data_IF_300544034635
#
_entry.id   IF_300544034635
#
_cell.length_a   1.000
_cell.length_b   1.000
_cell.length_c   1.000
_cell.angle_alpha   90.00
_cell.angle_beta   90.00
_cell.angle_gamma   90.00
#
_symmetry.space_group_name_H-M   'P 1'
#
loop_
_entity.id
_entity.type
_entity.pdbx_description
1 polymer ?
#
# COMPACT_ATOMS: atom_id res chain seq x y z
N UNK A 1 22.38 -16.39 7.52
CA UNK A 1 22.51 -15.31 6.83
C UNK A 1 21.20 -14.38 5.89
N UNK A 2 21.56 -13.43 6.59
CA UNK A 2 19.81 -12.58 6.51
C UNK A 2 19.81 -12.67 5.35
N UNK A 3 18.32 -13.29 4.66
CA UNK A 3 17.55 -13.37 3.34
C UNK A 3 18.05 -11.23 2.58
N UNK A 4 18.24 -11.44 1.59
CA UNK A 4 18.31 -9.97 0.81
C UNK A 4 16.94 -9.74 0.39
N UNK A 5 16.25 -8.97 -0.06
CA UNK A 5 15.30 -8.13 -0.39
C UNK A 5 15.54 -8.47 -1.78
N UNK A 6 14.75 -8.60 -2.61
CA UNK A 6 14.39 -8.86 -3.75
C UNK A 6 13.74 -7.45 -4.62
N UNK A 7 14.27 -6.98 -5.54
CA UNK A 7 13.58 -5.75 -5.89
C UNK A 7 13.70 -6.03 -7.51
N UNK A 8 12.68 -5.39 -7.81
CA UNK A 8 12.27 -5.03 -9.34
C UNK A 8 12.30 -3.65 -9.57
N UNK A 9 12.67 -3.08 -10.76
CA UNK A 9 12.75 -1.90 -11.54
C UNK A 9 12.00 -1.43 -12.30
N UNK A 10 10.87 -0.44 -12.13
CA UNK A 10 10.10 -0.17 -13.53
C UNK A 10 10.28 1.57 -13.51
N UNK A 11 10.86 1.66 -14.81
CA UNK A 11 11.09 2.86 -15.29
C UNK A 11 11.66 3.33 -16.66
N UNK A 12 11.62 3.94 -17.68
CA UNK A 12 11.79 3.85 -18.52
C UNK A 12 12.87 4.63 -18.88
N UNK A 13 13.59 5.39 -18.44
CA UNK A 13 14.62 6.19 -18.69
C UNK A 13 15.61 5.55 -17.95
N UNK A 14 16.60 4.29 -19.49
CA UNK A 14 17.75 3.97 -18.77
C UNK A 14 18.50 4.36 -17.63
N UNK A 15 19.02 5.75 -17.93
CA UNK A 15 20.15 6.21 -17.21
C UNK A 15 19.57 5.81 -15.57
N UNK A 16 18.53 6.16 -15.69
CA UNK A 16 18.23 6.08 -13.84
C UNK A 16 17.67 4.93 -13.50
N UNK A 17 17.17 3.97 -14.25
CA UNK A 17 17.34 2.64 -13.77
C UNK A 17 18.91 1.67 -13.68
N UNK A 18 19.92 2.61 -14.37
CA UNK A 18 21.39 2.54 -14.14
C UNK A 18 21.63 2.91 -12.95
N UNK A 19 21.22 3.96 -12.81
CA UNK A 19 21.59 4.89 -11.36
C UNK A 19 21.23 4.01 -10.30
N UNK A 20 20.05 3.64 -10.12
CA UNK A 20 19.51 2.78 -9.21
C UNK A 20 20.16 1.31 -9.49
N UNK A 21 20.77 0.88 -9.82
CA UNK A 21 20.59 -0.35 -9.91
C UNK A 21 22.47 -0.47 -9.75
N UNK A 22 23.10 0.68 -9.67
CA UNK A 22 24.35 1.37 -8.97
C UNK A 22 24.46 1.22 -8.03
N UNK A 23 22.95 2.33 -6.97
CA UNK A 23 23.00 2.43 -5.86
C UNK A 23 22.84 0.62 -5.17
N UNK A 24 21.44 -0.09 -5.44
CA UNK A 24 21.48 -1.23 -5.11
C UNK A 24 23.04 -1.96 -4.80
N UNK A 25 23.37 -1.76 -6.14
CA UNK A 25 24.61 -2.72 -5.88
C UNK A 25 26.11 -2.02 -4.80
N UNK A 26 25.92 -1.11 -4.81
CA UNK A 26 26.73 -0.44 -3.89
C UNK A 26 26.22 -0.17 -2.49
N UNK A 27 25.06 -0.72 -2.02
CA UNK A 27 24.47 -0.67 -0.46
C UNK A 27 26.22 -2.08 0.52
N UNK A 28 26.58 -1.11 1.65
CA UNK A 28 27.21 -1.86 1.86
C UNK A 28 27.06 -3.19 2.40
N UNK A 29 25.94 -3.18 3.03
CA UNK A 29 25.29 -4.53 3.76
C UNK A 29 25.14 -5.27 2.79
N UNK A 30 25.07 -5.32 1.26
CA UNK A 30 24.18 -5.75 0.45
C UNK A 30 23.00 -6.55 0.62
N UNK A 31 22.27 -5.58 1.53
CA UNK A 31 21.04 -6.05 1.61
C UNK A 31 19.73 -6.01 0.95
N UNK A 32 19.93 -5.65 0.02
CA UNK A 32 18.91 -5.20 -1.79
C UNK A 32 19.60 -6.03 -2.57
N UNK A 33 18.46 -7.17 -3.45
CA UNK A 33 19.20 -7.14 -4.87
C UNK A 33 18.09 -7.17 -6.02
N UNK A 34 18.81 -6.95 -7.12
CA UNK A 34 17.77 -5.81 -8.13
C UNK A 34 17.98 -7.71 -9.09
N UNK A 35 16.35 -8.02 -8.99
CA UNK A 35 16.14 -9.49 -9.81
C UNK A 35 15.48 -8.49 -11.38
N UNK A 36 14.65 -7.72 -11.17
CA UNK A 36 13.90 -8.02 -12.47
C UNK A 36 14.63 -5.58 -12.87
N UNK A 37 14.19 -5.77 -13.84
CA UNK A 37 14.03 -4.30 -14.69
C UNK A 37 13.21 -4.37 -15.89
N UNK A 38 11.95 -3.66 -15.69
CA UNK A 38 11.71 -3.56 -16.91
C UNK A 38 10.93 -1.60 -17.18
N UNK A 39 10.77 -1.82 -18.43
CA UNK A 39 10.69 -0.10 -18.70
C UNK A 39 9.03 0.31 -18.83
N UNK A 40 8.13 -0.76 -18.30
CA UNK A 40 6.83 -0.90 -18.20
C UNK A 40 6.45 -1.60 -17.58
N UNK A 41 4.79 -1.56 -16.96
CA UNK A 41 4.24 -2.66 -15.97
C UNK A 41 4.19 -4.01 -16.87
N UNK A 42 3.86 -3.75 -18.10
CA UNK A 42 3.36 -5.05 -18.96
C UNK A 42 4.89 -6.14 -19.05
N UNK A 43 6.19 -5.20 -19.04
CA UNK A 43 7.36 -5.59 -19.32
C UNK A 43 7.78 -6.38 -17.55
N UNK A 44 6.82 -6.13 -16.46
CA UNK A 44 7.30 -5.97 -14.88
C UNK A 44 6.11 -7.93 -15.24
N UNK A 45 4.92 -8.06 -15.32
CA UNK A 45 4.40 -9.09 -15.50
C UNK A 45 4.45 -9.90 -16.29
N UNK A 46 5.33 -9.75 -17.19
CA UNK A 46 5.94 -10.79 -18.00
C UNK A 46 7.17 -11.39 -17.56
N UNK A 47 7.71 -10.61 -16.53
CA UNK A 47 9.30 -11.16 -15.76
C UNK A 47 9.29 -12.63 -15.22
N UNK A 48 10.15 -13.53 -15.43
CA UNK A 48 9.95 -15.16 -14.99
C UNK A 48 9.81 -14.74 -13.04
N UNK A 49 9.12 -15.86 -12.84
CA UNK A 49 9.21 -15.96 -11.23
C UNK A 49 10.35 -16.70 -10.67
N UNK A 50 10.71 -16.21 -9.38
CA UNK A 50 9.60 -16.09 -8.35
C UNK A 50 10.34 -13.99 -8.53
N UNK A 51 9.15 -13.51 -8.35
CA UNK A 51 8.08 -12.17 -8.28
C UNK A 51 9.64 -11.40 -6.86
N UNK A 52 10.02 -10.23 -7.85
CA UNK A 52 10.74 -9.02 -6.37
C UNK A 52 9.64 -9.29 -5.17
N UNK A 53 9.95 -9.19 -3.89
CA UNK A 53 9.35 -8.94 -3.00
C UNK A 53 9.15 -6.88 -2.67
N UNK A 54 9.65 -6.12 -3.39
CA UNK A 54 9.51 -4.67 -3.15
C UNK A 54 9.52 -4.19 -4.76
N UNK A 55 8.66 -3.72 -5.67
CA UNK A 55 8.92 -2.63 -6.67
C UNK A 55 9.17 -1.34 -6.49
N UNK A 56 10.39 -0.82 -7.26
CA UNK A 56 10.67 0.19 -7.16
C UNK A 56 9.95 0.98 -8.54
N UNK A 57 8.89 1.83 -8.35
CA UNK A 57 7.96 2.42 -9.37
C UNK A 57 8.41 3.81 -9.81
N UNK A 58 8.75 3.81 -11.05
CA UNK A 58 8.53 5.75 -11.53
C UNK A 58 6.91 5.73 -11.71
N UNK A 59 6.25 7.05 -11.35
CA UNK A 59 5.57 7.46 -11.26
C UNK A 59 5.28 7.44 -12.97
N UNK A 60 5.73 8.06 -14.07
CA UNK A 60 5.91 8.76 -15.56
C UNK A 60 6.50 7.70 -15.68
N UNK A 61 5.77 6.76 -16.77
CA UNK A 61 5.93 5.79 -17.86
C UNK A 61 5.52 6.31 -18.77
N UNK A 62 6.43 6.68 -19.99
CA UNK A 62 6.09 6.98 -21.52
C UNK A 62 5.62 8.27 -21.79
N UNK A 63 5.54 9.34 -20.01
CA UNK A 63 4.82 10.78 -20.53
C UNK A 63 3.61 10.68 -19.72
N UNK A 64 2.88 9.22 -19.25
CA UNK A 64 1.74 8.85 -18.40
C UNK A 64 1.94 9.08 -17.03
N UNK A 65 1.28 9.23 -16.37
CA UNK A 65 1.29 9.19 -14.49
C UNK A 65 0.45 7.65 -14.86
N UNK A 66 0.81 6.70 -13.91
CA UNK A 66 0.75 5.58 -13.79
C UNK A 66 0.19 5.13 -11.82
N UNK A 67 -0.17 6.21 -11.47
CA UNK A 67 -0.42 6.38 -9.83
C UNK A 67 -2.03 5.34 -9.61
N UNK A 68 -2.90 4.90 -10.76
CA UNK A 68 -4.20 4.08 -10.76
C UNK A 68 -3.60 2.65 -10.54
N UNK A 69 -2.71 2.30 -11.29
CA UNK A 69 -1.88 0.94 -10.70
C UNK A 69 -1.25 0.45 -9.91
N UNK A 70 -1.27 1.26 -8.95
CA UNK A 70 -0.47 0.88 -7.91
C UNK A 70 -1.33 -0.01 -6.76
N UNK A 71 -2.45 0.35 -6.98
CA UNK A 71 -3.48 -0.83 -6.46
C UNK A 71 -3.54 -2.41 -7.09
N UNK A 72 -3.55 -2.73 -8.37
CA UNK A 72 -3.14 -3.63 -9.03
C UNK A 72 -1.51 -4.88 -8.47
N UNK A 73 -0.70 -3.59 -8.41
CA UNK A 73 0.67 -4.17 -8.30
C UNK A 73 0.31 -4.49 -6.67
N UNK A 74 -0.17 -4.36 -5.53
CA UNK A 74 -0.26 -4.57 -4.25
C UNK A 74 -1.41 -5.34 -4.61
N UNK A 75 -2.46 -5.70 -5.24
CA UNK A 75 -3.68 -6.85 -5.11
C UNK A 75 -2.57 -7.99 -5.51
N UNK A 76 -1.53 -8.17 -6.82
CA UNK A 76 -0.53 -8.84 -7.15
C UNK A 76 0.19 -9.22 -5.86
N UNK A 77 0.65 -9.10 -5.23
CA UNK A 77 0.93 -9.29 -3.71
C UNK A 77 2.79 -8.41 -3.47
N UNK A 78 2.92 -7.22 -4.49
CA UNK A 78 3.92 -6.49 -4.47
C UNK A 78 3.80 -5.33 -3.55
N UNK A 79 5.12 -5.12 -2.82
CA UNK A 79 5.10 -3.95 -1.86
C UNK A 79 5.79 -2.87 -2.90
N UNK A 80 5.10 -1.46 -2.68
CA UNK A 80 5.39 -0.57 -3.77
C UNK A 80 6.39 0.24 -3.19
N UNK A 81 7.41 0.68 -3.76
CA UNK A 81 8.20 1.93 -2.95
C UNK A 81 8.26 3.11 -4.55
N UNK A 82 7.17 3.91 -4.34
CA UNK A 82 7.26 5.09 -5.66
C UNK A 82 8.70 5.79 -5.58
N UNK A 83 9.32 5.78 -6.62
CA UNK A 83 10.59 6.81 -7.28
C UNK A 83 10.53 7.63 -8.22
N UNK A 84 10.05 9.21 -7.87
CA UNK A 84 9.55 9.79 -8.95
C UNK A 84 10.37 11.17 -8.83
N UNK A 85 10.18 11.95 -9.80
CA UNK A 85 10.97 13.43 -9.80
C UNK A 85 9.29 14.31 -9.61
N UNK A 86 8.46 13.76 -9.35
CA UNK A 86 7.19 14.83 -8.94
C UNK A 86 7.20 14.87 -7.48
N UNK A 87 7.08 16.29 -7.08
CA UNK A 87 6.78 16.42 -5.64
C UNK A 87 5.63 17.38 -5.44
N UNK A 88 4.57 17.55 -6.41
CA UNK A 88 3.22 17.94 -5.99
C UNK A 88 2.28 17.07 -4.97
N UNK A 89 1.90 17.93 -3.84
CA UNK A 89 1.18 17.09 -2.52
C UNK A 89 0.37 16.48 -3.06
N UNK A 90 -0.80 16.65 -4.32
CA UNK A 90 -1.30 15.99 -4.55
C UNK A 90 -0.67 13.95 -5.46
N UNK A 91 0.11 14.34 -5.74
CA UNK A 91 0.58 12.95 -6.51
C UNK A 91 0.97 12.05 -5.72
N UNK A 92 1.46 12.86 -4.67
CA UNK A 92 2.15 11.94 -3.31
C UNK A 92 1.32 11.17 -2.60
N UNK A 93 0.13 12.23 -2.21
CA UNK A 93 -1.06 11.56 -1.41
C UNK A 93 -1.80 10.48 -2.47
N UNK A 94 -1.99 11.00 -3.46
CA UNK A 94 -2.50 10.14 -4.10
C UNK A 94 -1.77 8.41 -4.69
N UNK A 95 -0.22 8.97 -4.60
CA UNK A 95 0.29 7.53 -4.76
C UNK A 95 -0.08 6.74 -3.42
N UNK A 96 0.55 7.61 -2.10
CA UNK A 96 0.19 6.62 -0.98
C UNK A 96 -1.21 6.05 -0.50
N UNK A 97 -2.22 6.58 -0.99
CA UNK A 97 -3.82 6.66 -1.04
C UNK A 97 -3.91 5.28 -1.79
N UNK A 98 -3.76 5.27 -2.57
CA UNK A 98 -3.16 3.74 -3.77
C UNK A 98 -2.92 2.94 -3.29
N UNK A 99 -1.87 2.96 -2.15
CA UNK A 99 -1.28 1.76 -1.21
C UNK A 99 0.10 1.80 -1.55
N UNK A 100 0.91 2.83 -2.42
CA UNK A 100 2.25 2.47 -2.26
C UNK A 100 2.73 2.36 -0.51
N UNK A 101 4.02 2.14 -0.58
CA UNK A 101 4.45 1.42 1.07
C UNK A 101 5.31 2.65 1.24
N UNK A 102 5.94 3.27 0.41
CA UNK A 102 6.49 4.21 0.75
C UNK A 102 6.77 5.46 -0.75
N UNK A 103 6.91 6.67 -0.56
CA UNK A 103 7.27 7.62 -1.89
C UNK A 103 8.41 8.71 -1.51
N UNK A 104 9.65 7.87 -2.39
CA UNK A 104 10.64 8.73 -2.32
C UNK A 104 10.94 9.50 -3.78
N UNK A 105 11.13 10.91 -3.53
CA UNK A 105 11.54 11.66 -4.53
C UNK A 105 13.24 11.24 -5.06
N UNK A 106 13.21 11.75 -6.34
CA UNK A 106 14.32 11.44 -7.02
C UNK A 106 15.42 12.30 -6.42
N UNK A 107 15.11 12.94 -5.68
CA UNK A 107 15.92 14.32 -4.99
C UNK A 107 16.47 13.73 -3.84
N UNK A 108 15.71 13.00 -3.35
CA UNK A 108 16.35 12.67 -2.08
C UNK A 108 17.58 11.19 -2.03
N UNK A 109 17.71 10.53 -3.32
CA UNK A 109 19.06 10.15 -3.02
C UNK A 109 19.21 8.67 -2.19
N UNK A 110 19.96 8.06 -2.88
CA UNK A 110 20.14 6.67 -2.47
C UNK A 110 20.30 6.06 -1.22
N UNK A 111 20.44 6.87 0.01
CA UNK A 111 20.29 6.32 1.33
C UNK A 111 18.96 6.18 1.56
N UNK A 112 17.72 6.78 1.20
CA UNK A 112 16.30 7.30 1.74
C UNK A 112 15.82 5.71 0.76
N UNK A 113 16.11 5.67 -0.81
CA UNK A 113 16.17 4.63 -1.65
C UNK A 113 15.75 3.35 -1.13
N UNK A 114 16.77 2.43 -0.60
CA UNK A 114 17.26 1.73 0.25
C UNK A 114 16.22 1.87 1.41
N UNK A 115 16.54 2.23 2.00
CA UNK A 115 16.03 2.58 3.76
C UNK A 115 14.36 2.22 3.08
N UNK A 116 13.55 2.84 2.31
CA UNK A 116 12.30 2.78 2.15
C UNK A 116 12.27 0.94 1.57
N UNK A 117 12.77 0.87 0.35
CA UNK A 117 13.18 -0.71 0.12
C UNK A 117 13.18 -1.52 1.42
N UNK A 118 14.23 -1.51 2.09
CA UNK A 118 14.27 -2.25 3.53
C UNK A 118 13.16 -2.43 4.23
N UNK A 119 12.20 -1.05 4.72
CA UNK A 119 10.72 -0.65 5.53
C UNK A 119 9.80 -1.99 5.01
N UNK A 120 9.67 -1.45 3.41
CA UNK A 120 8.28 -1.75 2.58
C UNK A 120 8.54 -3.31 2.67
N UNK A 121 9.57 -3.76 2.76
CA UNK A 121 10.35 -5.33 2.54
C UNK A 121 9.53 -5.79 4.08
N UNK A 122 9.50 -4.94 5.14
CA UNK A 122 9.76 -5.75 6.64
C UNK A 122 8.35 -4.88 7.02
N UNK A 123 7.04 -4.42 6.11
CA UNK A 123 6.09 -3.93 6.79
C UNK A 123 5.91 -3.10 7.25
N UNK A 124 7.05 -2.10 7.59
CA UNK A 124 7.55 -1.01 8.47
C UNK A 124 7.14 0.25 7.86
N UNK A 125 7.04 1.20 8.43
CA UNK A 125 6.27 2.75 7.79
C UNK A 125 7.49 3.04 7.88
N UNK A 126 7.91 3.87 6.37
CA UNK A 126 8.98 4.64 6.10
C UNK A 126 8.25 6.21 5.69
N UNK A 127 8.48 7.00 6.27
CA UNK A 127 8.30 8.81 5.71
C UNK A 127 9.80 9.39 5.42
N UNK A 128 9.43 9.91 4.17
CA UNK A 128 10.81 10.79 3.58
C UNK A 128 10.09 12.27 3.54
N UNK A 129 11.02 12.84 3.16
CA UNK A 129 11.00 14.28 3.54
C UNK A 129 9.99 14.63 2.63
N UNK A 130 9.71 14.07 1.26
CA UNK A 130 8.85 14.52 0.42
C UNK A 130 7.49 14.02 0.36
N UNK A 131 7.29 12.69 1.21
CA UNK A 131 6.09 12.39 1.73
C UNK A 131 5.56 13.06 2.82
N UNK A 132 6.57 13.75 4.23
CA UNK A 132 6.43 14.47 5.08
C UNK A 132 5.55 15.75 4.74
N UNK A 133 6.50 16.69 3.64
CA UNK A 133 5.25 18.10 3.04
C UNK A 133 4.55 17.62 2.87
N UNK A 134 4.08 16.47 1.72
CA UNK A 134 2.50 15.90 0.97
C UNK A 134 1.44 15.83 1.88
N UNK A 135 2.18 15.31 3.19
CA UNK A 135 0.77 15.15 4.83
C UNK A 135 0.90 16.55 4.97
N UNK A 136 2.16 17.33 5.19
CA UNK A 136 1.53 18.61 5.35
C UNK A 136 0.90 20.04 5.12
N UNK A 137 1.36 19.54 3.63
CA UNK A 137 0.75 20.77 2.81
C UNK A 137 -0.73 19.91 2.49
N UNK A 138 -1.55 19.19 2.76
CA UNK A 138 -2.44 18.61 2.26
C UNK A 138 -3.63 19.19 3.23
N UNK A 139 -4.48 20.24 2.63
CA UNK A 139 -5.07 21.09 3.34
C UNK A 139 -6.52 20.53 3.28
N UNK A 140 -6.68 19.60 2.48
CA UNK A 140 -8.02 18.63 2.11
C UNK A 140 -9.58 19.12 3.45
N UNK A 141 -10.38 19.96 3.47
CA UNK A 141 -11.17 20.34 4.46
C UNK A 141 -11.86 19.67 5.43
N UNK A 142 -11.71 19.41 6.80
CA UNK A 142 -12.70 18.56 7.55
C UNK A 142 -13.02 17.05 7.60
N UNK A 143 -12.25 16.41 6.50
CA UNK A 143 -12.53 15.05 6.47
C UNK A 143 -11.41 14.12 6.04
N UNK A 144 -10.66 13.07 6.31
CA UNK A 144 -9.48 12.26 6.63
C UNK A 144 -9.96 12.03 4.73
N UNK A 145 -9.65 12.03 3.77
CA UNK A 145 -9.49 11.29 2.65
C UNK A 145 -8.61 9.90 3.00
N UNK A 146 -9.60 8.93 3.25
CA UNK A 146 -9.16 7.46 3.14
C UNK A 146 -9.58 6.60 1.92
N UNK A 147 -8.39 6.24 1.48
CA UNK A 147 -8.31 5.06 0.56
C UNK A 147 -9.29 4.52 0.52
N UNK A 148 -9.83 3.64 -0.40
CA UNK A 148 -10.44 2.85 -1.00
C UNK A 148 -10.07 0.87 -0.21
N UNK A 149 -8.69 1.23 -0.29
CA UNK A 149 -8.26 0.36 0.75
C UNK A 149 -8.39 0.20 2.08
N UNK A 150 -7.53 1.55 2.66
CA UNK A 150 -8.31 1.71 4.43
C UNK A 150 -9.48 1.97 4.83
N UNK A 151 -10.90 2.40 3.56
CA UNK A 151 -11.94 2.00 4.02
C UNK A 151 -12.53 0.28 4.11
N UNK A 152 -11.79 -0.01 3.11
CA UNK A 152 -12.17 -1.56 3.23
C UNK A 152 -11.42 -2.39 4.43
N UNK A 153 -9.97 -2.11 4.68
CA UNK A 153 -9.45 -2.62 5.96
C UNK A 153 -10.73 -2.68 7.26
N UNK A 154 -10.71 -1.08 6.96
CA UNK A 154 -11.19 0.11 7.98
C UNK A 154 -12.84 -1.05 8.93
N UNK A 155 -13.49 -1.30 7.69
CA UNK A 155 -15.11 -1.87 7.42
C UNK A 155 -14.84 -3.38 7.87
N UNK A 156 -14.18 -4.34 7.71
CA UNK A 156 -13.75 -5.35 8.03
C UNK A 156 -13.52 -5.64 9.21
N UNK A 157 -12.25 -5.07 9.85
CA UNK A 157 -11.75 -4.80 11.42
C UNK A 157 -13.02 -4.95 12.09
N UNK A 158 -13.98 -3.37 12.06
CA UNK A 158 -15.14 -2.72 12.38
C UNK A 158 -16.36 -4.14 12.43
N UNK A 159 -16.25 -4.69 11.57
CA UNK A 159 -17.13 -6.20 11.41
C UNK A 159 -16.90 -7.01 12.59
N UNK A 160 -15.73 -7.32 13.16
CA UNK A 160 -15.49 -7.86 14.52
C UNK A 160 -14.33 -9.06 14.09
N UNK A 161 -13.18 -8.82 12.19
CA UNK A 161 -12.50 -9.58 11.63
C UNK A 161 -11.19 -8.91 12.81
N UNK A 162 -10.52 -10.05 12.94
CA UNK A 162 -9.41 -10.01 13.56
C UNK A 162 -8.07 -9.40 12.32
N UNK A 163 -7.22 -8.78 12.54
CA UNK A 163 -6.35 -8.16 11.47
C UNK A 163 -6.07 -9.29 10.07
N UNK A 164 -5.34 -10.43 11.07
CA UNK A 164 -5.22 -11.39 10.06
C UNK A 164 -6.43 -12.17 9.62
N UNK A 165 -7.39 -11.74 9.61
CA UNK A 165 -8.51 -12.52 8.78
C UNK A 165 -8.67 -11.22 7.78
N UNK A 166 -8.77 -9.98 8.19
CA UNK A 166 -8.96 -8.77 7.28
C UNK A 166 -8.29 -9.05 6.35
N UNK A 167 -6.48 -9.55 6.33
CA UNK A 167 -5.52 -9.97 5.70
C UNK A 167 -5.92 -10.97 4.63
N UNK A 168 -6.30 -11.95 5.09
CA UNK A 168 -6.90 -13.61 4.28
C UNK A 168 -7.67 -12.61 3.70
N UNK A 169 -8.57 -12.19 4.28
CA UNK A 169 -10.34 -11.61 2.94
C UNK A 169 -9.71 -10.70 2.02
N UNK A 170 -9.17 -9.32 2.11
CA UNK A 170 -8.33 -8.85 1.09
C UNK A 170 -7.19 -9.27 0.08
N UNK A 171 -6.48 -10.14 0.64
CA UNK A 171 -5.45 -10.89 0.05
C UNK A 171 -4.19 -10.04 0.04
N UNK A 172 -3.83 -9.00 1.27
CA UNK A 172 -2.60 -9.11 2.13
C UNK A 172 -2.31 -9.41 3.29
N UNK A 173 -0.83 -8.99 3.26
CA UNK A 173 -0.67 -9.37 4.63
C UNK A 173 -1.25 -8.55 5.98
N UNK A 174 -1.27 -9.46 7.49
CA UNK A 174 -1.94 -8.30 8.52
C UNK A 174 -0.78 -7.55 8.55
N UNK A 175 0.02 -7.30 8.24
CA UNK A 175 0.92 -5.87 8.73
C UNK A 175 0.59 -5.31 8.06
N UNK A 176 0.12 -5.42 6.29
CA UNK A 176 -0.45 -4.53 5.86
C UNK A 176 -2.14 -3.58 5.90
N UNK A 177 -2.83 -4.88 6.53
CA UNK A 177 -3.48 -4.39 7.55
C UNK A 177 -3.37 -3.32 8.32
N UNK A 178 -2.03 -3.81 9.39
CA UNK A 178 -1.95 -2.95 10.51
C UNK A 178 -1.40 -1.34 9.70
N UNK A 179 -1.04 -1.34 8.76
CA UNK A 179 -0.36 -0.41 8.20
C UNK A 179 -1.65 0.70 7.67
N UNK A 180 -2.48 0.00 6.90
CA UNK A 180 -3.90 0.65 6.65
C UNK A 180 -4.56 1.53 7.80
N UNK A 181 -4.94 1.23 9.17
CA UNK A 181 -5.08 1.25 10.23
C UNK A 181 -4.37 2.47 10.88
N UNK A 182 -3.63 2.08 10.84
CA UNK A 182 -2.49 2.83 10.98
C UNK A 182 -2.35 4.91 10.44
N UNK A 183 -2.34 4.52 9.42
CA UNK A 183 -3.00 5.41 8.10
C UNK A 183 -3.56 6.33 8.52
N UNK A 184 -5.33 5.49 7.87
CA UNK A 184 -6.16 6.09 8.68
C UNK A 184 -6.34 6.75 10.29
N UNK A 185 -5.53 6.15 10.86
CA UNK A 185 -5.55 7.05 12.14
C UNK A 185 -4.64 8.56 12.16
N UNK A 186 -3.58 8.19 11.28
CA UNK A 186 -2.87 9.68 11.21
C UNK A 186 -3.54 10.51 10.34
N UNK A 187 -4.47 9.98 9.35
CA UNK A 187 -5.25 10.76 8.73
C UNK A 187 -6.15 12.19 9.76
N UNK A 188 -6.97 10.88 10.34
CA UNK A 188 -7.61 11.75 11.24
C UNK A 188 -6.64 12.36 12.54
N UNK A 189 -6.09 12.24 12.94
CA UNK A 189 -4.99 13.26 13.60
C UNK A 189 -4.62 14.17 13.07
N UNK A 190 -4.24 13.98 11.67
CA UNK A 190 -4.01 15.44 10.93
C UNK A 190 -5.17 16.74 10.88
N UNK A 191 -6.19 15.98 10.87
CA UNK A 191 -7.43 17.05 10.69
C UNK A 191 -7.74 17.47 12.20
N UNK A 192 -7.34 17.14 13.22
CA UNK A 192 -7.03 17.26 14.15
C UNK A 192 -8.47 16.59 15.02
N UNK A 193 -8.60 15.55 14.57
CA UNK A 193 -9.70 14.35 15.12
C UNK A 193 -9.13 13.46 15.55
N UNK A 194 -8.26 13.44 16.39
CA UNK A 194 -7.06 11.72 16.73
C UNK A 194 -8.46 10.78 17.27
N UNK A 195 -7.64 9.68 16.73
CA UNK A 195 -8.75 8.51 17.08
C UNK A 195 -8.01 6.90 17.95
N UNK A 196 -7.63 7.01 18.72
CA UNK A 196 -6.48 6.32 20.20
C UNK A 196 -7.20 5.23 19.92
N UNK A 197 -8.52 4.64 20.01
CA UNK A 197 -9.31 3.64 19.51
C UNK A 197 -9.39 3.25 19.37
N UNK A 198 -9.93 1.73 18.74
CA UNK A 198 -11.16 1.19 18.07
C UNK A 198 -12.45 1.95 17.94
N UNK A 199 -13.10 2.02 18.70
CA UNK A 199 -14.61 2.75 18.76
C UNK A 199 -14.33 4.24 18.25
N UNK A 200 -13.40 5.00 18.63
CA UNK A 200 -12.99 6.23 18.21
C UNK A 200 -13.08 6.15 17.16
N UNK A 201 -11.87 5.48 16.27
CA UNK A 201 -11.77 5.86 14.98
C UNK A 201 -12.87 4.55 14.29
N UNK A 202 -13.95 4.32 14.97
CA UNK A 202 -15.30 3.97 14.18
C UNK A 202 -16.15 5.15 14.31
N UNK A 203 -16.29 5.70 15.21
CA UNK A 203 -17.03 6.94 15.52
C UNK A 203 -17.08 7.76 14.53
N UNK A 204 -15.59 7.98 13.85
CA UNK A 204 -15.17 9.32 13.12
C UNK A 204 -15.64 8.60 11.94
N UNK A 205 -15.29 7.62 11.74
CA UNK A 205 -15.19 6.81 10.27
C UNK A 205 -16.90 7.11 9.70
N UNK A 206 -18.49 7.04 10.68
CA UNK A 206 -19.28 7.09 10.64
C UNK A 206 -19.58 8.61 10.66
N UNK A 207 -19.16 9.09 11.54
CA UNK A 207 -19.52 10.86 11.68
C UNK A 207 -18.96 11.31 9.95
N UNK A 208 -18.48 10.90 8.98
CA UNK A 208 -17.36 11.49 8.11
C UNK A 208 -18.21 11.19 7.04
N UNK A 209 -19.17 9.80 6.86
CA UNK A 209 -19.68 9.14 5.63
C UNK A 209 -18.84 7.98 5.55
N UNK A 210 -18.00 7.97 5.49
CA UNK A 210 -16.96 6.38 5.05
C UNK A 210 -17.54 5.46 5.42
N UNK A 211 -17.94 5.07 6.52
CA UNK A 211 -18.83 3.94 6.86
C UNK A 211 -19.97 4.49 7.39
N UNK A 212 -21.13 3.78 6.61
CA UNK A 212 -22.60 3.66 7.02
C UNK A 212 -23.09 2.67 8.25
N UNK A 213 -23.82 3.22 9.45
CA UNK A 213 -23.86 1.71 10.22
C UNK A 213 -24.62 0.72 9.87
N UNK A 214 -25.34 0.60 8.64
CA UNK A 214 -25.56 -0.52 8.09
C UNK A 214 -25.35 -1.51 7.65
N UNK A 215 -23.43 -1.03 7.42
CA UNK A 215 -22.51 -1.74 6.74
C UNK A 215 -21.64 -2.32 7.97
N UNK A 216 -22.20 -2.25 9.10
CA UNK A 216 -20.88 -2.95 10.43
C UNK A 216 -21.83 -3.80 10.99
N UNK A 217 -22.38 -5.31 9.93
CA UNK A 217 -23.03 -6.41 10.03
C UNK A 217 -21.67 -7.40 10.70
N UNK A 218 -21.99 -7.50 12.19
CA UNK A 218 -20.96 -8.83 12.66
C UNK A 218 -20.89 -9.94 11.65
N UNK A 219 -19.19 -10.02 11.79
CA UNK A 219 -18.84 -11.35 10.56
C UNK A 219 -19.73 -12.37 11.07
N UNK A 220 -19.55 -12.96 12.33
CA UNK A 220 -20.30 -13.83 13.20
C UNK A 220 -21.83 -14.35 12.32
N UNK A 221 -22.81 -13.12 11.53
CA UNK A 221 -24.01 -13.37 11.42
C UNK A 221 -23.81 -14.24 9.93
N UNK A 222 -22.98 -13.86 8.93
CA UNK A 222 -22.46 -14.19 7.38
C UNK A 222 -22.15 -15.40 7.56
N UNK A 223 -21.01 -15.99 8.44
CA UNK A 223 -20.70 -17.54 8.59
C UNK A 223 -22.20 -18.22 8.97
N UNK A 224 -22.72 -18.18 10.29
CA UNK A 224 -24.18 -18.34 10.25
C UNK A 224 -25.17 -18.63 8.85
N UNK A 225 -25.58 -17.69 8.14
CA UNK A 225 -26.29 -17.48 7.34
C UNK A 225 -25.93 -18.46 5.64
N UNK A 226 -24.42 -18.75 5.80
CA UNK A 226 -23.43 -19.32 4.70
C UNK A 226 -23.85 -20.97 5.25
N UNK A 227 -23.48 -20.86 6.64
CA UNK A 227 -23.23 -22.36 7.14
C UNK A 227 -25.00 -23.07 6.29
N UNK A 228 -26.33 -22.10 7.03
CA UNK A 228 -27.92 -22.01 6.99
C UNK A 228 -28.16 -22.35 5.73
N UNK A 229 -27.52 -22.12 4.26
CA UNK A 229 -27.86 -22.80 3.19
C UNK A 229 -27.77 -24.45 2.87
N UNK A 230 -29.10 -24.68 2.10
CA UNK A 230 -29.49 -26.42 2.37
C UNK A 230 -28.72 -26.48 1.48
N UNK A 231 -27.82 -27.56 1.44
CA UNK A 231 -27.39 -28.00 -0.25
C UNK A 231 -28.35 -28.61 -0.67
N UNK A 232 -28.83 -28.11 -1.91
CA UNK A 232 -30.12 -27.92 -2.93
C UNK A 232 -29.42 -29.67 -3.10
N UNK A 233 -30.32 -30.94 -3.14
CA UNK A 233 -29.68 -32.11 -2.97
C UNK A 233 -29.56 -32.48 -4.61
N UNK A 234 -28.61 -33.48 -5.12
CA UNK A 234 -28.92 -33.68 -6.43
C UNK A 234 -29.86 -34.58 -7.26
N UNK A 235 -31.22 -34.46 -7.99
CA UNK A 235 -31.74 -34.81 -8.06
C UNK A 235 -31.23 -36.85 -8.74
N UNK A 236 -31.54 -37.76 -8.16
CA UNK A 236 -31.67 -38.86 -8.24
C UNK A 236 -32.07 -39.56 -9.88
N UNK A 237 -31.84 -40.56 -9.95
CA UNK A 237 -31.67 -41.03 -11.40
C UNK A 237 -33.54 -41.77 -11.39
#
# INVERSE_FOLDING_TARGET
MEQQVTVAIVEDHPVVTEGVASWIRSDPGQRVRLVVTARDLAGLRAAPRPWADVVILDLELSGELVTDEIPALVADGYRVVAFSGHSEPLIVMETLDNGAHAYVSKEEGRDHLVEAVLAAAADRPYVTRSQARAILADQRPDRPALSQQEQQALLLWFQGMSKASVGRRMSISENTVRQYISRARAKYAATGRTAPSKDALLARAIEDGVIKPGEIVPYQSFARAAAARPRLGTPGQ
#
